data_IF_915358546946
#
_entry.id   IF_915358546946
#
_cell.length_a   1.000
_cell.length_b   1.000
_cell.length_c   1.000
_cell.angle_alpha   90.00
_cell.angle_beta   90.00
_cell.angle_gamma   90.00
#
_symmetry.space_group_name_H-M   'P 1'
#
loop_
_entity.id
_entity.type
_entity.pdbx_description
1 polymer ?
#
# COMPACT_ATOMS: atom_id res chain seq x y z
N UNK A 1 -7.67 42.74 -21.80
CA UNK A 1 -6.29 41.95 -20.99
C UNK A 1 -7.56 41.36 -19.58
N UNK A 2 -8.00 40.28 -19.15
CA UNK A 2 -8.79 39.85 -18.40
C UNK A 2 -7.93 39.89 -17.25
N UNK A 3 -9.00 40.71 -15.79
CA UNK A 3 -8.56 40.86 -14.49
C UNK A 3 -7.76 39.18 -13.98
N UNK A 4 -8.23 38.00 -14.73
CA UNK A 4 -7.53 36.72 -14.53
C UNK A 4 -5.74 36.43 -14.98
N UNK A 5 -5.74 37.05 -16.15
CA UNK A 5 -4.35 37.25 -16.69
C UNK A 5 -3.44 37.70 -15.50
N UNK A 6 -4.00 39.04 -14.65
CA UNK A 6 -2.99 39.33 -13.72
C UNK A 6 -2.54 38.75 -12.64
N UNK A 7 -3.43 37.55 -12.02
CA UNK A 7 -3.30 36.69 -11.32
C UNK A 7 -2.70 35.61 -11.51
N UNK A 8 -2.43 35.31 -12.55
CA UNK A 8 -1.60 34.14 -13.22
C UNK A 8 -0.12 34.27 -13.51
N UNK A 9 0.68 35.97 -13.86
CA UNK A 9 1.27 36.02 -14.00
C UNK A 9 2.25 36.99 -13.25
N UNK A 10 1.31 36.50 -11.44
CA UNK A 10 3.01 36.19 -10.69
C UNK A 10 3.76 35.42 -10.75
N UNK A 11 4.72 35.26 -10.52
CA UNK A 11 6.10 33.77 -11.00
C UNK A 11 5.51 33.32 -9.50
N UNK A 12 5.30 31.52 -9.73
CA UNK A 12 5.31 31.27 -9.10
C UNK A 12 6.58 30.65 -8.06
N UNK A 13 7.97 30.75 -8.49
CA UNK A 13 9.25 31.51 -7.71
C UNK A 13 9.50 32.25 -6.50
N UNK A 14 8.44 33.81 -6.76
CA UNK A 14 8.47 34.53 -5.29
C UNK A 14 7.94 33.86 -4.41
N UNK A 15 6.59 33.27 -4.31
CA UNK A 15 5.75 32.90 -3.21
C UNK A 15 6.56 31.37 -2.81
N UNK A 16 6.86 30.62 -3.23
CA UNK A 16 8.24 29.53 -3.19
C UNK A 16 9.25 29.85 -2.21
N UNK A 17 9.91 31.03 -2.63
CA UNK A 17 11.18 31.70 -1.92
C UNK A 17 10.89 32.12 -0.60
N UNK A 18 9.36 32.90 -0.61
CA UNK A 18 9.12 33.06 0.76
C UNK A 18 8.81 32.36 1.56
N UNK A 19 7.79 31.23 1.42
CA UNK A 19 7.78 30.15 2.17
C UNK A 19 9.21 29.34 2.63
N UNK A 20 9.58 28.80 1.66
CA UNK A 20 10.89 28.20 2.30
C UNK A 20 11.85 28.64 3.57
N UNK A 21 11.64 30.28 3.49
CA UNK A 21 12.94 31.01 4.92
C UNK A 21 12.04 30.80 6.04
N UNK A 22 11.06 30.36 6.18
CA UNK A 22 9.99 30.17 7.20
C UNK A 22 10.47 29.27 8.50
N UNK A 23 10.53 28.16 8.05
CA UNK A 23 11.11 27.00 9.08
C UNK A 23 12.89 27.02 8.97
N UNK A 24 13.65 27.69 8.00
CA UNK A 24 14.87 27.49 8.59
C UNK A 24 15.35 28.01 9.64
N UNK A 25 14.37 28.82 10.70
CA UNK A 25 14.60 29.10 12.02
C UNK A 25 14.82 27.86 12.80
N UNK A 26 14.10 26.92 12.64
CA UNK A 26 13.96 25.35 13.01
C UNK A 26 14.66 24.47 12.67
N UNK A 27 15.94 24.84 11.73
CA UNK A 27 16.67 24.06 11.33
C UNK A 27 15.88 23.22 9.76
N UNK A 28 14.84 23.59 9.20
CA UNK A 28 13.68 22.84 8.65
C UNK A 28 13.76 23.51 7.47
N UNK A 29 13.87 22.38 5.47
CA UNK A 29 13.61 23.11 4.68
C UNK A 29 11.97 23.44 4.83
N UNK A 30 11.34 22.48 5.03
CA UNK A 30 9.76 22.68 4.85
C UNK A 30 9.26 22.27 6.03
N UNK A 31 7.63 22.38 6.70
CA UNK A 31 6.87 21.77 6.89
C UNK A 31 7.40 20.32 7.38
N UNK A 32 7.82 19.55 8.44
CA UNK A 32 8.08 17.74 7.63
C UNK A 32 6.76 16.93 7.75
N UNK A 33 5.17 17.69 8.72
CA UNK A 33 4.09 16.70 8.73
C UNK A 33 3.19 17.11 7.22
N UNK A 34 2.36 16.48 7.41
CA UNK A 34 1.49 16.78 6.36
C UNK A 34 0.38 17.43 7.09
N UNK A 35 -0.04 18.63 6.28
CA UNK A 35 -0.94 19.45 6.69
C UNK A 35 -3.10 18.08 6.60
N UNK A 36 -2.90 17.52 5.91
CA UNK A 36 -3.51 16.08 5.79
C UNK A 36 -3.34 15.04 5.46
N UNK A 37 -2.99 14.39 7.27
CA UNK A 37 -2.27 13.35 7.25
C UNK A 37 -3.41 12.02 6.78
N UNK A 38 -3.25 11.72 5.45
CA UNK A 38 -4.09 10.29 4.78
C UNK A 38 -2.87 9.75 4.27
N UNK A 39 -3.26 8.82 3.92
CA UNK A 39 -1.55 7.94 3.35
C UNK A 39 -2.19 7.60 1.71
N UNK A 40 -1.54 7.74 0.90
CA UNK A 40 -1.55 7.51 -0.33
C UNK A 40 -0.26 6.74 -1.25
N UNK A 41 -0.07 5.85 -1.54
CA UNK A 41 1.16 4.51 -1.76
C UNK A 41 1.51 6.19 -3.36
N UNK A 42 0.78 6.23 -4.30
CA UNK A 42 0.69 7.49 -5.25
C UNK A 42 1.59 8.76 -5.17
N UNK A 43 1.36 8.98 -4.32
CA UNK A 43 1.51 10.36 -3.84
C UNK A 43 3.04 10.77 -3.97
N UNK A 44 3.41 12.04 -4.63
CA UNK A 44 4.60 12.46 -4.80
C UNK A 44 5.22 13.14 -3.58
N UNK A 45 4.45 13.21 -2.34
CA UNK A 45 4.68 13.82 -1.22
C UNK A 45 4.88 12.59 -0.20
N UNK A 46 6.69 12.53 0.23
CA UNK A 46 6.83 11.89 0.96
C UNK A 46 6.04 11.48 2.66
N UNK A 47 5.24 12.77 2.86
CA UNK A 47 5.12 12.64 4.02
C UNK A 47 3.47 11.58 4.20
N UNK A 48 3.34 11.44 2.92
CA UNK A 48 2.09 10.99 2.85
C UNK A 48 1.92 9.38 1.71
N UNK A 49 3.15 9.12 1.12
CA UNK A 49 3.22 8.12 0.24
C UNK A 49 3.52 6.79 0.82
N UNK A 50 3.69 6.84 2.41
CA UNK A 50 4.48 5.68 3.38
C UNK A 50 6.51 5.63 3.25
N UNK A 51 7.02 6.47 2.71
CA UNK A 51 8.22 6.44 2.37
C UNK A 51 8.58 6.84 4.09
N UNK A 52 8.19 7.91 4.82
CA UNK A 52 8.20 8.15 5.90
C UNK A 52 7.57 7.36 7.07
N UNK A 53 8.40 6.25 7.45
CA UNK A 53 8.02 5.58 8.54
C UNK A 53 8.89 4.98 9.61
N UNK A 54 8.54 4.54 10.94
CA UNK A 54 8.94 4.32 12.20
C UNK A 54 8.67 2.72 12.84
N UNK A 55 9.42 2.03 12.04
CA UNK A 55 9.52 0.65 12.36
C UNK A 55 9.38 0.59 13.65
N UNK A 56 10.47 1.20 14.88
CA UNK A 56 10.34 0.61 16.10
C UNK A 56 9.05 1.03 16.77
N UNK A 57 7.94 1.94 16.39
CA UNK A 57 6.35 1.65 16.84
C UNK A 57 5.69 0.68 16.39
N UNK A 58 6.14 -0.05 15.20
CA UNK A 58 5.07 -0.80 14.67
C UNK A 58 6.28 -2.61 14.96
N UNK A 59 7.08 -2.37 15.80
CA UNK A 59 7.82 -3.52 16.00
C UNK A 59 7.39 -5.00 16.23
N UNK A 60 6.64 -4.90 17.04
CA UNK A 60 5.57 -5.99 17.48
C UNK A 60 4.92 -6.69 16.19
N UNK A 61 3.91 -5.66 15.53
CA UNK A 61 3.55 -6.26 14.25
C UNK A 61 3.98 -6.47 13.30
N UNK A 62 5.54 -5.98 12.86
CA UNK A 62 6.41 -6.41 12.19
C UNK A 62 7.01 -7.93 12.42
N UNK A 63 7.25 -7.65 13.78
CA UNK A 63 7.61 -9.42 14.16
C UNK A 63 6.80 -10.63 14.23
N UNK A 64 5.55 -9.62 14.10
CA UNK A 64 4.62 -11.33 14.04
C UNK A 64 4.21 -11.00 12.36
N UNK A 65 3.85 -10.30 11.70
CA UNK A 65 3.80 -10.53 10.34
C UNK A 65 5.08 -11.51 9.80
N UNK A 66 6.47 -10.96 10.12
CA UNK A 66 7.62 -11.78 9.34
C UNK A 66 7.12 -13.23 10.22
N UNK A 67 7.63 -13.63 11.66
CA UNK A 67 7.51 -14.73 11.89
C UNK A 67 6.03 -15.67 11.76
N UNK A 68 4.67 -15.29 11.48
CA UNK A 68 3.81 -15.98 10.98
C UNK A 68 3.72 -15.75 9.23
N UNK A 69 4.16 -15.35 8.58
CA UNK A 69 3.86 -15.32 7.06
C UNK A 69 5.15 -14.84 6.15
N UNK A 70 6.01 -14.33 6.24
CA UNK A 70 7.19 -13.93 5.33
C UNK A 70 7.84 -15.19 5.41
N UNK A 71 8.79 -15.65 6.65
CA UNK A 71 9.64 -16.23 6.94
C UNK A 71 8.70 -18.14 6.67
N UNK A 72 7.61 -18.40 6.89
CA UNK A 72 7.25 -19.53 6.57
C UNK A 72 7.37 -19.81 5.48
N UNK A 73 8.09 -21.19 4.97
CA UNK A 73 7.89 -21.45 3.63
C UNK A 73 6.28 -21.77 2.80
N UNK A 74 6.01 -21.63 1.41
CA UNK A 74 4.85 -21.92 1.04
C UNK A 74 4.54 -23.43 1.09
N UNK A 75 5.52 -24.51 1.64
CA UNK A 75 4.92 -26.10 1.60
C UNK A 75 4.86 -26.53 2.81
N UNK A 76 5.04 -25.36 3.86
CA UNK A 76 5.11 -25.85 4.94
C UNK A 76 3.76 -25.65 5.62
N UNK A 77 3.44 -27.12 6.17
CA UNK A 77 1.90 -26.91 6.51
C UNK A 77 1.07 -26.08 7.82
N UNK A 78 2.60 -25.43 8.36
CA UNK A 78 1.84 -23.88 9.20
C UNK A 78 1.88 -22.67 8.41
N UNK A 79 1.96 -22.92 7.21
CA UNK A 79 1.97 -21.74 6.23
C UNK A 79 0.25 -20.95 6.18
N UNK A 80 0.39 -19.68 6.06
CA UNK A 80 -1.52 -18.89 6.88
C UNK A 80 -0.91 -18.05 5.41
N UNK A 81 -2.40 -18.79 4.90
CA UNK A 81 -2.65 -18.05 3.57
C UNK A 81 -3.93 -16.37 3.83
N UNK A 82 -4.07 -16.07 4.31
CA UNK A 82 -4.81 -15.32 4.79
C UNK A 82 -4.24 -15.14 6.42
N UNK A 83 -4.54 -13.71 6.65
CA UNK A 83 -4.29 -13.21 8.07
C UNK A 83 -4.69 -11.56 7.96
N UNK A 84 -4.91 -11.46 9.26
CA UNK A 84 -5.33 -9.83 9.35
C UNK A 84 -4.76 -8.75 10.38
N UNK A 85 -4.54 -7.51 9.71
CA UNK A 85 -4.18 -6.65 10.53
C UNK A 85 -5.59 -6.26 10.78
N UNK A 86 -5.79 -5.91 12.00
CA UNK A 86 -6.85 -5.63 13.27
C UNK A 86 -7.02 -4.75 14.23
N UNK A 87 -7.38 -3.23 14.06
CA UNK A 87 -7.55 -2.18 15.52
C UNK A 87 -8.26 -3.10 16.38
N UNK A 88 -7.74 -3.41 17.43
CA UNK A 88 -7.89 -3.82 18.74
C UNK A 88 -8.57 -2.45 19.78
N UNK A 89 -8.60 -1.51 19.26
CA UNK A 89 -8.72 0.13 20.18
C UNK A 89 -9.41 0.32 20.29
N UNK A 90 -10.65 0.41 19.11
CA UNK A 90 -11.61 1.26 19.06
C UNK A 90 -11.44 2.81 18.58
N UNK A 91 -10.43 3.00 18.28
CA UNK A 91 -9.32 4.46 17.97
C UNK A 91 -9.83 4.77 16.82
N UNK A 92 -10.81 3.69 15.63
CA UNK A 92 -10.80 4.52 14.26
C UNK A 92 -9.78 4.73 13.36
N UNK A 93 -9.89 5.09 12.58
CA UNK A 93 -9.18 5.51 11.62
C UNK A 93 -7.97 6.32 12.06
N UNK A 94 -6.79 6.59 11.40
CA UNK A 94 -5.11 6.99 11.49
C UNK A 94 -4.41 6.54 12.37
N UNK A 95 -4.40 5.34 13.08
CA UNK A 95 -3.69 4.69 13.60
C UNK A 95 -2.63 4.02 12.84
N UNK A 96 -2.32 4.76 11.59
CA UNK A 96 -1.54 3.67 10.56
C UNK A 96 -1.16 2.66 10.39
N UNK A 97 -2.30 1.82 9.82
CA UNK A 97 -2.18 0.68 9.35
C UNK A 97 -2.28 0.73 7.74
N UNK A 98 -2.67 1.51 7.21
CA UNK A 98 -2.25 1.95 5.93
C UNK A 98 -0.81 1.80 5.11
N UNK A 99 -0.03 2.91 5.91
CA UNK A 99 1.36 3.56 6.73
C UNK A 99 1.94 2.29 6.58
N UNK A 100 1.56 1.05 7.63
CA UNK A 100 2.18 -0.06 7.87
C UNK A 100 2.35 -0.92 6.42
N UNK A 101 1.20 -0.94 5.92
CA UNK A 101 0.85 -2.02 4.86
C UNK A 101 1.99 -1.61 3.38
N UNK A 102 1.46 0.01 3.55
CA UNK A 102 2.44 0.38 2.17
C UNK A 102 3.96 0.14 2.02
N UNK A 103 4.21 0.44 3.45
CA UNK A 103 6.09 0.15 3.84
C UNK A 103 6.10 -1.24 3.34
N UNK A 104 5.26 -2.13 4.06
CA UNK A 104 5.68 -3.90 3.85
C UNK A 104 5.75 -4.06 2.70
N UNK A 105 4.27 -3.37 1.72
CA UNK A 105 4.25 -3.69 0.08
C UNK A 105 5.96 -3.45 -0.36
N UNK A 106 6.15 -1.99 0.14
CA UNK A 106 7.72 -1.66 -1.02
C UNK A 106 8.76 -2.43 -0.39
N UNK A 107 8.72 -3.23 0.97
CA UNK A 107 10.11 -4.28 1.31
C UNK A 107 9.57 -5.80 1.07
N UNK A 108 8.84 -5.90 0.36
CA UNK A 108 8.59 -7.13 -0.15
C UNK A 108 8.92 -7.31 -1.54
N UNK A 109 8.49 -6.27 -2.07
CA UNK A 109 9.01 -5.91 -3.86
C UNK A 109 10.27 -5.77 -3.58
N UNK A 110 11.24 -4.84 -2.72
CA UNK A 110 12.69 -4.98 -2.67
C UNK A 110 13.26 -6.25 -2.16
N UNK A 111 12.61 -7.01 -1.98
CA UNK A 111 13.24 -8.51 -1.43
C UNK A 111 13.31 -8.78 -0.31
N UNK A 112 12.47 -8.62 1.10
CA UNK A 112 12.89 -8.39 2.33
C UNK A 112 12.05 -9.94 2.89
N UNK A 113 11.12 -10.75 2.09
CA UNK A 113 10.90 -12.02 2.34
C UNK A 113 12.20 -13.23 2.06
N UNK A 114 12.52 -12.61 0.93
CA UNK A 114 13.50 -13.25 0.68
C UNK A 114 14.81 -13.07 1.58
N UNK A 115 14.89 -12.56 1.59
CA UNK A 115 16.24 -11.76 3.13
C UNK A 115 16.31 -12.96 3.95
N UNK A 116 14.73 -12.39 4.44
CA UNK A 116 14.67 -12.94 6.15
C UNK A 116 14.31 -14.80 6.14
N UNK A 117 13.57 -14.88 4.98
CA UNK A 117 13.58 -16.39 5.16
C UNK A 117 15.16 -17.63 4.26
N UNK A 118 16.66 -16.77 4.42
CA UNK A 118 17.37 -17.32 3.78
C UNK A 118 16.84 -17.91 2.54
N UNK A 119 16.86 -17.08 1.77
CA UNK A 119 16.42 -17.13 0.29
C UNK A 119 15.23 -18.21 -0.42
N UNK A 120 14.40 -18.21 0.94
CA UNK A 120 13.12 -19.83 0.51
C UNK A 120 12.61 -18.78 -0.37
N UNK A 121 11.95 -17.75 0.18
CA UNK A 121 10.86 -17.26 0.08
C UNK A 121 11.03 -16.14 -0.97
N UNK A 122 11.29 -16.36 -2.08
CA UNK A 122 10.85 -15.38 -3.43
C UNK A 122 9.70 -14.71 -3.42
N UNK A 123 8.69 -13.72 -3.04
CA UNK A 123 8.07 -13.32 -3.41
C UNK A 123 7.38 -11.95 -3.69
N UNK A 124 6.72 -11.97 -4.15
CA UNK A 124 6.13 -10.06 -4.62
C UNK A 124 4.86 -9.57 -3.63
N UNK A 125 4.29 -8.52 -3.77
CA UNK A 125 3.51 -8.21 -3.28
C UNK A 125 3.01 -7.23 -3.89
N UNK A 126 1.27 -7.23 -4.19
CA UNK A 126 0.43 -6.14 -4.21
C UNK A 126 -0.43 -5.69 -3.46
N UNK A 127 -0.65 -4.43 -3.59
CA UNK A 127 -1.25 -3.59 -3.05
C UNK A 127 -2.39 -3.36 -3.45
N UNK A 128 -4.34 -3.21 -2.44
CA UNK A 128 -5.06 -2.31 -3.32
C UNK A 128 -5.93 -1.98 -1.75
N UNK A 129 -6.67 -1.34 -2.66
CA UNK A 129 -7.59 -0.53 -1.59
C UNK A 129 -9.46 -0.95 -2.17
N UNK A 130 -10.23 -1.39 -1.69
CA UNK A 130 -11.44 -1.34 -2.46
C UNK A 130 -12.27 0.28 -3.10
N UNK A 131 -12.86 0.00 -4.11
CA UNK A 131 -13.55 1.11 -4.18
C UNK A 131 -14.38 1.62 -3.08
N UNK A 132 -14.70 3.27 -2.57
CA UNK A 132 -15.92 3.69 -1.58
C UNK A 132 -17.30 3.23 -2.21
N UNK A 133 -17.67 3.51 -1.89
CA UNK A 133 -19.68 3.71 -1.85
C UNK A 133 -19.89 2.48 -2.25
N UNK A 134 -19.57 1.34 -1.69
CA UNK A 134 -20.16 0.10 -2.87
C UNK A 134 -19.98 -0.43 -3.63
N UNK A 135 -18.98 0.14 -4.91
CA UNK A 135 -18.58 0.17 -6.41
C UNK A 135 -17.93 -1.43 -6.23
N UNK A 136 -16.84 -2.17 -4.66
CA UNK A 136 -16.46 -3.14 -5.26
C UNK A 136 -17.69 -4.12 -4.00
N UNK A 137 -18.36 -4.94 -3.82
CA UNK A 137 -19.05 -5.75 -3.65
C UNK A 137 -19.39 -7.20 -3.48
N UNK A 138 -18.62 -7.70 -4.82
CA UNK A 138 -18.70 -9.52 -4.86
C UNK A 138 -17.27 -9.53 -5.05
N UNK A 139 -16.75 -10.59 -4.84
CA UNK A 139 -15.28 -11.29 -4.82
C UNK A 139 -15.03 -10.96 -6.17
N UNK A 140 -15.63 -10.99 -7.56
CA UNK A 140 -15.32 -11.04 -8.72
C UNK A 140 -14.96 -9.68 -9.20
N UNK A 141 -15.26 -8.37 -8.38
CA UNK A 141 -14.92 -7.08 -8.50
C UNK A 141 -13.79 -6.65 -7.50
N UNK A 142 -13.28 -7.65 -6.44
CA UNK A 142 -12.05 -7.33 -6.01
C UNK A 142 -11.43 -8.37 -6.43
N UNK A 143 -11.50 -8.98 -7.47
CA UNK A 143 -10.56 -10.16 -8.25
C UNK A 143 -10.42 -9.33 -9.23
N UNK A 144 -11.01 -8.69 -10.22
CA UNK A 144 -11.01 -7.68 -11.36
C UNK A 144 -10.10 -6.22 -10.92
N UNK A 145 -9.94 -5.78 -9.56
CA UNK A 145 -8.99 -4.96 -8.67
C UNK A 145 -7.49 -5.36 -8.39
N UNK A 146 -8.12 -6.51 -8.12
CA UNK A 146 -6.26 -7.46 -8.08
C UNK A 146 -5.84 -7.54 -9.11
N UNK A 147 -6.44 -8.22 -9.97
CA UNK A 147 -5.79 -8.12 -11.30
C UNK A 147 -5.33 -6.83 -11.66
N UNK A 148 -6.07 -5.95 -11.92
CA UNK A 148 -5.60 -4.12 -12.19
C UNK A 148 -4.08 -3.82 -11.80
N UNK A 149 -4.28 -4.27 -10.26
CA UNK A 149 -3.13 -3.82 -9.17
C UNK A 149 -1.86 -4.57 -9.43
N UNK A 150 -1.87 -5.81 -10.13
CA UNK A 150 -0.78 -6.62 -11.10
C UNK A 150 0.03 -5.69 -12.20
N UNK A 151 -1.32 -5.48 -13.05
CA UNK A 151 -0.79 -4.55 -14.09
C UNK A 151 0.09 -3.31 -13.34
N UNK A 152 -0.51 -2.37 -12.82
CA UNK A 152 -0.19 -1.49 -12.51
C UNK A 152 1.41 -1.44 -11.59
N UNK A 153 1.69 -2.82 -10.72
CA UNK A 153 3.14 -3.18 -10.67
C UNK A 153 3.81 -3.57 -10.98
N UNK A 154 3.85 -3.31 -12.59
CA UNK A 154 4.53 -3.78 -13.60
C UNK A 154 5.06 -5.55 -13.12
N UNK A 155 4.69 -6.33 -12.06
CA UNK A 155 4.83 -7.53 -11.89
C UNK A 155 4.75 -8.43 -13.10
N UNK A 156 3.88 -8.49 -14.00
CA UNK A 156 3.72 -9.37 -15.34
C UNK A 156 4.70 -9.02 -16.18
N UNK A 157 5.25 -7.68 -16.91
CA UNK A 157 6.61 -6.94 -16.94
C UNK A 157 7.82 -7.36 -16.72
N UNK A 158 8.07 -7.42 -15.63
CA UNK A 158 9.39 -7.89 -14.68
C UNK A 158 9.21 -9.85 -14.82
N UNK A 159 8.23 -10.10 -14.90
CA UNK A 159 8.38 -11.87 -15.25
C UNK A 159 8.47 -12.35 -16.50
N UNK A 160 8.06 -11.33 -17.50
CA UNK A 160 7.98 -11.69 -18.53
C UNK A 160 9.77 -11.89 -18.51
N UNK A 161 10.51 -10.63 -18.58
CA UNK A 161 11.66 -10.27 -18.59
C UNK A 161 12.42 -11.47 -17.92
N UNK A 162 12.13 -11.91 -16.61
CA UNK A 162 13.14 -12.84 -16.23
C UNK A 162 12.91 -14.30 -16.66
N UNK A 163 11.82 -14.52 -17.32
CA UNK A 163 11.89 -15.81 -18.26
C UNK A 163 12.43 -15.85 -19.68
N UNK A 164 12.43 -14.61 -20.18
CA UNK A 164 13.40 -14.60 -21.57
C UNK A 164 14.38 -14.19 -21.14
N UNK A 165 15.32 -14.23 -20.01
CA UNK A 165 16.41 -14.19 -19.82
C UNK A 165 16.76 -15.62 -19.66
N UNK A 166 16.34 -16.25 -18.74
CA UNK A 166 16.54 -17.67 -18.65
C UNK A 166 16.76 -18.52 -19.27
N UNK A 167 15.86 -18.25 -20.47
CA UNK A 167 15.56 -18.92 -22.19
C UNK A 167 16.79 -18.42 -22.70
N UNK A 168 16.79 -16.76 -22.49
CA UNK A 168 18.48 -16.49 -23.65
C UNK A 168 19.85 -17.30 -23.26
N UNK A 169 19.64 -17.42 -21.83
CA UNK A 169 20.96 -17.83 -21.41
C UNK A 169 20.95 -19.75 -21.67
N UNK A 170 19.97 -19.69 -21.72
CA UNK A 170 19.70 -21.59 -22.39
C UNK A 170 20.06 -21.53 -23.85
N UNK A 171 19.40 -20.51 -24.67
CA UNK A 171 19.59 -20.71 -26.10
C UNK A 171 21.22 -20.58 -26.40
N UNK A 172 22.06 -19.49 -25.73
CA UNK A 172 23.20 -18.68 -26.05
C UNK A 172 23.84 -18.97 -24.63
N UNK A 173 24.61 -19.88 -24.24
CA UNK A 173 25.27 -20.08 -22.75
C UNK A 173 26.41 -18.95 -22.84
N UNK A 174 27.12 -18.01 -23.75
CA UNK A 174 28.50 -17.17 -24.11
C UNK A 174 27.55 -16.41 -24.15
N UNK A 175 25.87 -16.10 -23.41
CA UNK A 175 25.27 -14.39 -23.18
C UNK A 175 26.14 -14.27 -22.17
N UNK A 176 26.57 -12.60 -22.23
CA UNK A 176 26.78 -12.29 -21.05
C UNK A 176 25.71 -11.09 -20.68
N UNK A 177 24.78 -11.43 -19.47
CA UNK A 177 24.46 -10.23 -19.43
C UNK A 177 24.79 -9.15 -19.21
N UNK A 178 25.73 -8.43 -18.56
CA UNK A 178 26.61 -7.34 -17.75
C UNK A 178 26.64 -6.23 -19.02
N UNK A 179 27.33 -7.21 -20.17
CA UNK A 179 27.55 -5.84 -21.22
C UNK A 179 26.35 -6.00 -21.93
N UNK A 180 25.39 -6.39 -21.61
CA UNK A 180 24.45 -5.96 -22.50
C UNK A 180 23.37 -4.61 -21.77
N UNK A 181 23.43 -5.39 -19.83
CA UNK A 181 22.18 -4.65 -19.51
C UNK A 181 23.38 -3.45 -18.41
N UNK A 182 22.45 -2.29 -18.64
CA UNK A 182 23.76 -1.23 -17.42
C UNK A 182 22.42 -1.83 -15.78
N UNK A 183 21.72 -2.14 -15.58
CA UNK A 183 20.67 -2.01 -14.40
C UNK A 183 19.69 -3.32 -15.03
N UNK A 184 18.53 -3.28 -13.69
CA UNK A 184 17.66 -4.31 -13.36
C UNK A 184 16.46 -3.54 -14.71
N UNK A 185 16.21 -1.97 -14.21
CA UNK A 185 15.46 -1.10 -15.51
C UNK A 185 15.79 -1.48 -17.02
N UNK A 186 16.71 -1.47 -17.19
CA UNK A 186 17.38 -1.58 -18.45
C UNK A 186 17.20 -2.83 -19.35
N UNK A 187 17.42 -4.20 -18.23
CA UNK A 187 17.54 -4.93 -18.32
C UNK A 187 16.03 -5.73 -18.92
N UNK A 188 15.15 -5.30 -17.83
CA UNK A 188 13.45 -5.65 -18.34
C UNK A 188 12.90 -4.52 -19.48
N UNK A 189 13.67 -3.13 -19.64
CA UNK A 189 13.06 -2.60 -20.29
C UNK A 189 13.60 -3.57 -21.68
N UNK A 190 14.75 -4.05 -22.36
CA UNK A 190 15.40 -4.23 -23.25
C UNK A 190 14.56 -5.76 -23.80
N UNK A 191 14.49 -6.49 -22.49
CA UNK A 191 13.93 -7.79 -22.73
C UNK A 191 12.05 -7.98 -23.58
N UNK A 192 11.71 -6.61 -23.25
CA UNK A 192 10.44 -6.62 -23.31
C UNK A 192 10.11 -5.74 -24.95
N UNK A 193 11.16 -5.49 -25.55
CA UNK A 193 11.53 -4.71 -26.70
C UNK A 193 11.63 -5.61 -27.77
N UNK A 194 10.72 -5.91 -28.60
CA UNK A 194 11.30 -6.62 -30.21
C UNK A 194 12.02 -6.33 -30.94
N UNK A 195 12.22 -4.58 -30.92
CA UNK A 195 13.33 -3.87 -31.64
C UNK A 195 15.01 -4.28 -30.97
N UNK A 196 14.78 -4.51 -29.67
CA UNK A 196 16.11 -4.58 -28.99
C UNK A 196 16.47 -6.05 -29.43
N UNK A 197 15.70 -6.59 -29.43
CA UNK A 197 16.39 -8.35 -29.47
C UNK A 197 16.50 -8.64 -30.94
N UNK A 198 15.74 -7.76 -32.01
CA UNK A 198 16.23 -7.70 -33.32
C UNK A 198 17.50 -7.49 -33.49
N UNK A 199 17.67 -5.96 -33.30
CA UNK A 199 19.02 -5.37 -33.44
C UNK A 199 20.53 -6.48 -32.70
N UNK A 200 20.24 -7.23 -31.83
CA UNK A 200 20.99 -8.12 -31.20
C UNK A 200 20.67 -9.64 -31.84
N UNK A 201 20.18 -9.70 -32.40
CA UNK A 201 20.07 -10.50 -33.33
C UNK A 201 19.38 -12.00 -32.88
N UNK A 202 18.70 -11.58 -31.90
CA UNK A 202 17.55 -12.94 -30.94
C UNK A 202 16.66 -12.68 -31.64
N UNK A 203 16.08 -14.00 -31.99
CA UNK A 203 14.53 -14.15 -32.64
C UNK A 203 13.89 -14.63 -31.81
N UNK A 204 12.42 -13.16 -31.68
CA UNK A 204 11.63 -13.56 -30.64
C UNK A 204 10.89 -14.81 -30.78
N UNK A 205 10.59 -15.34 -31.81
CA UNK A 205 9.76 -17.02 -32.26
C UNK A 205 10.63 -18.11 -31.21
N UNK A 206 12.09 -18.04 -31.73
CA UNK A 206 13.08 -19.19 -31.08
C UNK A 206 12.85 -19.05 -29.66
N UNK A 207 12.94 -17.46 -29.14
CA UNK A 207 13.00 -17.43 -27.85
C UNK A 207 11.55 -18.12 -26.98
N UNK A 208 10.38 -17.49 -27.72
CA UNK A 208 9.09 -17.67 -26.95
C UNK A 208 9.10 -19.45 -27.00
N UNK A 209 9.23 -20.02 -28.05
CA UNK A 209 9.28 -21.30 -27.96
C UNK A 209 10.51 -21.91 -27.10
N UNK A 210 11.35 -21.28 -26.66
CA UNK A 210 12.06 -22.08 -25.40
C UNK A 210 11.34 -21.74 -24.39
N UNK A 211 11.00 -20.39 -24.08
CA UNK A 211 9.97 -20.30 -22.84
C UNK A 211 8.60 -21.41 -22.70
N UNK A 212 8.32 -21.90 -23.82
CA UNK A 212 7.10 -22.50 -23.33
C UNK A 212 7.42 -24.31 -22.95
N UNK A 213 8.85 -24.46 -23.15
CA UNK A 213 9.52 -25.35 -22.62
C UNK A 213 9.28 -25.38 -21.11
N UNK A 214 9.44 -24.69 -20.51
CA UNK A 214 9.16 -24.15 -19.31
C UNK A 214 8.09 -25.16 -18.78
N UNK A 215 8.79 -26.19 -17.56
CA UNK A 215 7.70 -27.31 -16.67
C UNK A 215 6.28 -26.38 -16.26
N UNK A 216 6.70 -25.21 -16.18
CA UNK A 216 4.84 -24.45 -15.53
C UNK A 216 3.69 -24.08 -16.26
N UNK A 217 4.67 -23.59 -17.65
CA UNK A 217 4.07 -23.39 -18.40
C UNK A 217 3.63 -24.40 -20.27
N UNK A 218 3.90 -25.28 -19.83
CA UNK A 218 3.51 -26.36 -21.08
C UNK A 218 2.28 -27.15 -20.54
N UNK A 219 1.94 -26.70 -19.37
CA UNK A 219 0.72 -27.12 -19.30
C UNK A 219 -0.59 -26.09 -19.28
N UNK A 220 -0.31 -24.64 -19.27
CA UNK A 220 -1.54 -23.76 -20.00
C UNK A 220 -2.36 -24.14 -21.23
N UNK A 221 -3.43 -23.40 -20.89
CA UNK A 221 -4.16 -23.19 -22.38
C UNK A 221 -3.69 -22.66 -23.33
N UNK A 222 -4.12 -22.92 -24.58
CA UNK A 222 -3.31 -22.31 -25.93
C UNK A 222 -4.11 -21.01 -26.06
N UNK A 223 -5.22 -20.84 -25.30
CA UNK A 223 -5.34 -19.16 -25.48
C UNK A 223 -4.66 -18.14 -24.35
N UNK A 224 -3.86 -18.99 -23.41
CA UNK A 224 -3.09 -18.03 -22.98
C UNK A 224 -1.72 -17.19 -23.32
N UNK A 225 -1.65 -15.73 -23.14
CA UNK A 225 -1.10 -14.83 -23.61
C UNK A 225 0.40 -15.52 -24.58
N UNK A 226 1.02 -16.46 -23.47
CA UNK A 226 2.55 -17.07 -24.51
C UNK A 226 1.91 -17.80 -25.69
N UNK A 227 1.34 -18.24 -25.75
CA UNK A 227 0.88 -19.25 -26.70
C UNK A 227 0.25 -18.44 -28.23
N UNK A 228 0.00 -17.37 -28.25
CA UNK A 228 -0.17 -16.31 -29.04
C UNK A 228 1.30 -16.06 -29.57
N UNK A 229 0.98 -16.25 -31.05
CA UNK A 229 1.89 -15.89 -31.81
C UNK A 229 1.28 -14.41 -32.21
N UNK A 230 2.49 -13.49 -31.92
CA UNK A 230 2.54 -11.59 -32.01
C UNK A 230 2.73 -11.67 -33.10
N UNK A 231 2.20 -11.04 -34.23
CA UNK A 231 2.94 -10.09 -35.29
C UNK A 231 2.73 -11.46 -36.41
N UNK A 232 3.50 -11.41 -37.65
CA UNK A 232 3.48 -12.34 -38.81
C UNK A 232 4.39 -13.30 -38.06
N UNK A 233 4.21 -14.61 -39.20
CA UNK A 233 5.44 -15.58 -39.04
C UNK A 233 6.81 -15.17 -39.48
N UNK A 234 7.25 -14.14 -40.15
CA UNK A 234 8.34 -13.50 -40.74
C UNK A 234 8.84 -12.28 -39.61
N UNK A 235 7.87 -11.74 -39.06
CA UNK A 235 8.04 -11.12 -38.36
C UNK A 235 7.89 -11.29 -36.36
N UNK A 236 7.70 -12.09 -35.85
CA UNK A 236 6.86 -12.45 -34.45
C UNK A 236 7.58 -11.25 -33.61
N UNK A 237 6.48 -11.17 -33.14
CA UNK A 237 6.60 -9.46 -31.57
C UNK A 237 6.49 -10.70 -30.29
N UNK A 238 7.48 -9.76 -29.68
CA UNK A 238 6.92 -10.62 -28.01
C UNK A 238 6.20 -10.26 -27.19
N UNK A 239 5.65 -11.20 -26.88
CA UNK A 239 4.07 -10.90 -25.94
C UNK A 239 4.88 -9.66 -24.70
N UNK A 240 3.45 -8.75 -24.45
CA UNK A 240 3.81 -7.80 -23.57
C UNK A 240 2.38 -7.93 -22.28
N UNK A 241 2.78 -7.02 -21.58
CA UNK A 241 1.76 -7.15 -20.39
C UNK A 241 0.19 -6.92 -20.78
N UNK A 242 0.49 -5.75 -22.23
CA UNK A 242 -1.23 -5.40 -22.48
C UNK A 242 -1.69 -6.28 -23.23
N UNK A 243 -1.12 -7.37 -23.78
CA UNK A 243 -1.38 -8.88 -24.15
C UNK A 243 -1.99 -9.99 -22.95
N UNK A 244 -1.69 -10.17 -21.67
CA UNK A 244 -2.49 -10.14 -20.56
C UNK A 244 -3.79 -9.28 -20.75
N UNK A 245 -3.53 -8.14 -20.62
CA UNK A 245 -5.10 -7.25 -19.90
C UNK A 245 -5.68 -7.33 -20.67
N UNK A 246 -5.53 -7.37 -22.45
CA UNK A 246 -6.64 -7.97 -23.48
C UNK A 246 -7.26 -9.34 -22.98
N UNK A 247 -6.68 -10.18 -22.93
CA UNK A 247 -6.62 -11.32 -22.96
C UNK A 247 -7.92 -11.33 -21.32
N UNK A 248 -7.48 -11.05 -20.51
CA UNK A 248 -8.58 -10.86 -19.52
C UNK A 248 -9.33 -10.18 -19.19
N UNK A 249 -9.68 -9.49 -19.73
CA UNK A 249 -10.86 -8.67 -20.57
C UNK A 249 -11.41 -9.22 -21.30
N UNK A 250 -11.28 -10.09 -22.35
CA UNK A 250 -12.22 -11.06 -23.17
C UNK A 250 -12.35 -12.19 -22.16
N UNK A 251 -12.04 -13.03 -21.32
CA UNK A 251 -12.44 -13.73 -20.13
C UNK A 251 -13.84 -13.52 -19.75
N UNK A 252 -14.92 -14.39 -19.64
CA UNK A 252 -16.38 -13.98 -18.85
C UNK A 252 -15.99 -14.16 -17.22
N UNK A 253 -16.57 -12.92 -17.19
CA UNK A 253 -16.76 -12.65 -15.07
C UNK A 253 -17.16 -13.65 -14.48
N UNK A 254 -16.52 -14.24 -13.12
CA UNK A 254 -16.61 -15.17 -12.34
C UNK A 254 -15.37 -16.45 -12.79
N UNK A 255 -15.74 -17.92 -13.38
CA UNK A 255 -15.08 -18.76 -13.29
C UNK A 255 -13.70 -18.51 -14.03
N UNK A 256 -13.67 -18.24 -15.48
CA UNK A 256 -12.76 -18.00 -16.76
C UNK A 256 -11.65 -16.90 -15.69
N UNK A 257 -12.30 -15.85 -15.15
CA UNK A 257 -11.23 -14.73 -14.54
C UNK A 257 -10.47 -15.47 -13.72
N UNK A 258 -11.15 -16.03 -12.44
CA UNK A 258 -10.74 -16.88 -11.51
C UNK A 258 -9.75 -17.71 -11.68
N UNK A 259 -10.13 -18.93 -12.40
CA UNK A 259 -9.04 -19.63 -12.94
C UNK A 259 -7.69 -18.95 -13.30
N UNK A 260 -7.95 -17.94 -14.81
CA UNK A 260 -7.03 -17.26 -14.93
C UNK A 260 -6.24 -16.99 -13.72
N UNK A 261 -6.75 -16.16 -12.65
CA UNK A 261 -6.00 -15.41 -12.16
C UNK A 261 -5.04 -16.70 -10.92
N UNK A 262 -5.87 -17.56 -10.51
CA UNK A 262 -5.45 -18.63 -9.28
C UNK A 262 -5.21 -19.89 -10.03
N UNK A 263 -5.03 -20.63 -10.99
CA UNK A 263 -4.23 -21.61 -11.88
C UNK A 263 -3.05 -20.54 -12.89
N UNK A 264 -3.74 -20.14 -13.72
CA UNK A 264 -2.84 -19.78 -14.88
C UNK A 264 -1.58 -18.85 -14.71
N UNK A 265 -1.57 -17.69 -13.84
CA UNK A 265 -1.12 -16.68 -13.51
C UNK A 265 -0.03 -17.23 -12.15
N UNK A 266 -0.73 -18.43 -11.54
CA UNK A 266 0.27 -19.20 -10.86
C UNK A 266 1.17 -19.49 -11.42
N UNK A 267 0.76 -20.34 -12.27
CA UNK A 267 2.06 -21.26 -12.92
C UNK A 267 3.23 -19.94 -13.94
N UNK A 268 2.04 -18.96 -14.41
CA UNK A 268 3.26 -17.98 -14.98
C UNK A 268 4.19 -17.27 -13.65
N UNK A 269 3.80 -16.79 -12.91
CA UNK A 269 4.77 -16.55 -11.66
C UNK A 269 5.73 -17.54 -11.14
N UNK A 270 4.91 -18.75 -10.96
CA UNK A 270 6.62 -19.58 -11.11
C UNK A 270 7.45 -20.07 -11.84
N UNK A 271 7.01 -19.74 -13.11
CA UNK A 271 7.66 -19.70 -14.27
C UNK A 271 8.53 -18.92 -14.29
N UNK A 272 8.71 -18.02 -13.49
CA UNK A 272 10.02 -16.34 -13.22
C UNK A 272 10.10 -16.64 -12.26
N UNK A 273 10.19 -17.79 -11.46
CA UNK A 273 10.63 -18.12 -9.86
C UNK A 273 10.59 -17.78 -8.85
N UNK A 274 9.21 -17.14 -9.10
CA UNK A 274 8.56 -16.71 -7.84
C UNK A 274 7.56 -17.86 -7.20
N UNK A 275 8.21 -17.92 -5.70
CA UNK A 275 7.45 -19.38 -4.76
C UNK A 275 6.15 -18.56 -3.94
N UNK A 276 5.72 -17.57 -4.40
CA UNK A 276 4.56 -16.71 -3.58
C UNK A 276 4.35 -15.11 -4.01
N UNK A 277 3.49 -14.79 -3.46
CA UNK A 277 2.55 -13.27 -3.77
C UNK A 277 2.09 -12.72 -2.29
N UNK A 278 2.07 -11.66 -1.98
CA UNK A 278 1.18 -11.32 -1.11
C UNK A 278 0.27 -10.15 -1.52
N UNK A 279 -1.49 -10.47 -0.95
CA UNK A 279 -2.30 -9.73 -1.68
C UNK A 279 -2.46 -9.04 -0.39
N UNK A 280 -2.34 -7.64 -0.64
CA UNK A 280 -2.74 -6.72 0.66
C UNK A 280 -3.59 -5.98 0.39
N UNK A 281 -4.57 -5.88 1.37
CA UNK A 281 -6.19 -5.51 0.96
C UNK A 281 -6.38 -4.50 2.01
N UNK A 282 -5.99 -3.19 1.84
CA UNK A 282 -6.09 -1.97 2.64
C UNK A 282 -7.90 -1.77 2.65
N UNK A 283 -8.29 -1.00 3.59
CA UNK A 283 -9.81 -0.59 3.85
C UNK A 283 -10.90 -1.73 3.43
N UNK A 284 -10.56 -2.77 4.01
CA UNK A 284 -11.22 -4.46 3.72
C UNK A 284 -12.66 -3.94 4.32
N UNK A 285 -13.03 -2.98 5.12
CA UNK A 285 -14.87 -2.77 5.42
C UNK A 285 -15.38 -2.45 4.27
N UNK A 286 -14.90 -1.45 3.44
CA UNK A 286 -15.78 -1.26 2.42
C UNK A 286 -16.27 -2.04 1.48
N UNK A 287 -15.83 -3.65 1.79
CA UNK A 287 -16.56 -4.16 1.20
C UNK A 287 -18.00 -4.99 1.66
N UNK A 288 -17.81 -5.25 3.07
CA UNK A 288 -18.92 -6.09 3.64
C UNK A 288 -19.68 -5.01 4.10
N UNK A 289 -19.61 -3.58 3.97
CA UNK A 289 -20.34 -2.23 4.37
C UNK A 289 -21.44 -2.14 3.72
N UNK A 290 -21.42 -2.54 2.23
CA UNK A 290 -22.41 -2.27 1.20
C UNK A 290 -22.77 -3.87 1.18
N UNK A 291 -23.18 -4.65 1.36
CA UNK A 291 -22.97 -6.66 1.45
C UNK A 291 -24.07 -6.51 1.91
N UNK A 292 -25.68 -7.08 1.42
CA UNK A 292 -26.51 -8.03 1.75
C UNK A 292 -25.55 -9.29 3.02
N UNK A 293 -26.78 -9.96 3.95
CA UNK A 293 -25.69 -11.45 4.32
C UNK A 293 -25.86 -12.30 3.14
N UNK A 294 -26.49 -12.61 2.23
CA UNK A 294 -26.34 -13.41 1.04
C UNK A 294 -24.63 -13.31 0.08
N UNK A 295 -24.59 -11.40 -0.05
CA UNK A 295 -23.61 -11.45 -0.53
C UNK A 295 -22.38 -11.57 0.39
N UNK A 296 -22.09 -11.53 1.86
CA UNK A 296 -21.23 -11.81 2.43
C UNK A 296 -20.54 -13.17 2.51
N UNK A 297 -22.01 -13.73 2.40
CA UNK A 297 -21.43 -15.75 2.59
C UNK A 297 -21.20 -16.26 1.11
N UNK A 298 -22.03 -15.61 0.00
CA UNK A 298 -20.85 -16.17 -1.28
C UNK A 298 -19.41 -15.52 -1.63
N UNK A 299 -19.34 -14.22 -1.19
CA UNK A 299 -17.83 -13.80 -1.30
C UNK A 299 -16.81 -14.42 -0.36
N UNK A 300 -17.00 -14.83 1.43
CA UNK A 300 -16.48 -15.52 1.95
C UNK A 300 -15.99 -17.11 1.69
N UNK A 301 -17.60 -17.89 0.71
CA UNK A 301 -17.30 -19.09 0.02
C UNK A 301 -16.26 -18.86 -1.16
N UNK A 302 -16.40 -18.23 -2.03
CA UNK A 302 -15.84 -17.96 -3.41
C UNK A 302 -13.85 -17.55 -2.46
N UNK A 303 -14.05 -16.98 -1.67
CA UNK A 303 -12.58 -16.90 -0.92
C UNK A 303 -11.89 -17.83 -0.43
N UNK A 304 -12.93 -18.64 0.26
CA UNK A 304 -12.63 -20.06 0.54
C UNK A 304 -12.29 -21.47 -0.33
N UNK A 305 -13.19 -20.97 -1.56
CA UNK A 305 -12.79 -21.88 -2.69
C UNK A 305 -11.46 -21.61 -3.29
N UNK A 306 -11.40 -20.77 -3.29
CA UNK A 306 -9.97 -20.33 -4.26
C UNK A 306 -8.80 -20.07 -3.30
N UNK A 307 -8.54 -20.30 -1.70
CA UNK A 307 -7.51 -20.21 -1.13
C UNK A 307 -7.15 -21.60 -0.25
N UNK A 308 -8.09 -22.30 -0.10
CA UNK A 308 -8.53 -23.76 0.47
C UNK A 308 -8.82 -24.85 -0.49
N UNK A 309 -9.95 -24.81 -0.47
CA UNK A 309 -10.95 -25.75 -1.15
C UNK A 309 -10.12 -26.80 -2.50
N UNK A 310 -9.55 -26.12 -3.17
CA UNK A 310 -8.22 -27.07 -3.96
C UNK A 310 -9.09 -27.07 -5.38
N UNK A 311 -9.91 -25.92 -5.83
CA UNK A 311 -10.60 -25.83 -6.84
C UNK A 311 -9.34 -25.18 -7.72
N UNK A 312 -8.60 -24.09 -7.42
CA UNK A 312 -7.83 -23.91 -8.44
C UNK A 312 -6.22 -24.15 -7.68
N UNK A 313 -5.54 -24.08 -8.85
CA UNK A 313 -4.01 -24.37 -8.46
C UNK A 313 -3.20 -23.57 -6.98
N UNK A 314 -3.75 -22.51 -7.11
CA UNK A 314 -3.37 -21.99 -5.57
C UNK A 314 -4.11 -22.57 -4.66
N UNK A 315 -4.99 -23.09 -4.64
CA UNK A 315 -5.64 -23.81 -3.21
C UNK A 315 -4.96 -24.73 -2.75
N UNK A 316 -3.78 -25.78 -3.74
CA UNK A 316 -3.10 -26.83 -3.53
C UNK A 316 -1.77 -26.22 -2.97
N UNK A 317 -1.11 -25.21 -3.76
CA UNK A 317 0.12 -24.59 -3.25
C UNK A 317 0.21 -23.48 -2.23
N UNK A 318 -1.11 -22.94 -1.91
CA UNK A 318 -1.13 -21.68 -1.24
C UNK A 318 0.12 -20.22 -1.81
N UNK A 319 0.16 -20.34 -3.04
CA UNK A 319 1.12 -19.44 -3.62
C UNK A 319 0.57 -17.95 -3.10
N UNK A 320 -0.88 -17.34 -3.58
CA UNK A 320 -1.43 -16.12 -2.30
C UNK A 320 -1.53 -16.10 -1.00
N UNK A 321 -0.82 -15.43 -0.77
CA UNK A 321 -1.94 -15.12 0.95
C UNK A 321 -1.75 -13.32 1.17
N UNK A 322 -3.31 -13.96 1.17
CA UNK A 322 -4.11 -12.47 1.74
C UNK A 322 -4.06 -11.84 2.77
N UNK A 323 -3.93 -10.50 2.85
CA UNK A 323 -3.34 -9.86 4.16
C UNK A 323 -4.69 -8.80 4.16
N UNK A 324 -5.78 -8.60 4.84
CA UNK A 324 -7.19 -7.77 5.46
C UNK A 324 -7.02 -7.01 6.66
N UNK A 325 -6.76 -5.69 5.81
CA UNK A 325 -6.92 -4.74 6.84
C UNK A 325 -8.19 -4.53 7.36
N UNK A 326 -8.48 -4.58 8.70
CA UNK A 326 -9.69 -4.48 9.23
C UNK A 326 -9.54 -3.63 10.45
N UNK A 327 -11.36 -2.70 10.53
CA UNK A 327 -11.81 -2.43 11.60
C UNK A 327 -12.28 -3.15 12.61
N UNK A 328 -12.23 -2.24 13.76
CA UNK A 328 -12.80 -2.85 14.91
C UNK A 328 -14.38 -3.89 15.24
N UNK A 329 -14.99 -3.01 14.16
CA UNK A 329 -16.48 -3.33 14.11
C UNK A 329 -16.89 -4.50 13.16
N UNK A 330 -15.86 -4.68 12.37
CA UNK A 330 -15.70 -5.65 10.68
C UNK A 330 -15.88 -7.31 11.41
N UNK A 331 -15.20 -7.60 12.68
CA UNK A 331 -15.58 -8.64 12.66
C UNK A 331 -16.71 -9.05 12.70
N UNK A 332 -17.45 -8.41 13.79
CA UNK A 332 -19.07 -8.01 14.13
C UNK A 332 -20.12 -9.04 12.74
N UNK A 333 -19.48 -7.60 11.85
CA UNK A 333 -20.24 -7.45 10.77
C UNK A 333 -20.15 -9.18 9.37
N UNK A 334 -18.87 -9.70 9.43
CA UNK A 334 -18.81 -10.87 9.02
C UNK A 334 -18.50 -11.82 9.36
N UNK A 335 -18.95 -11.88 10.85
CA UNK A 335 -19.18 -13.54 11.29
C UNK A 335 -20.23 -13.80 11.44
N UNK A 336 -21.21 -13.75 10.69
CA UNK A 336 -22.04 -14.93 10.77
C UNK A 336 -22.59 -15.87 9.71
N UNK A 337 -21.18 -14.80 8.11
CA UNK A 337 -21.19 -15.47 7.13
C UNK A 337 -19.55 -15.76 6.87
N UNK A 338 -18.82 -15.70 7.98
CA UNK A 338 -17.57 -16.58 7.80
C UNK A 338 -17.83 -17.63 8.35
N UNK A 339 -18.38 -17.66 9.59
CA UNK A 339 -18.80 -19.18 10.08
C UNK A 339 -19.67 -20.01 9.07
N UNK A 340 -20.77 -19.34 8.14
CA UNK A 340 -21.96 -20.17 7.64
C UNK A 340 -21.13 -20.96 5.95
N UNK A 341 -19.91 -20.22 5.65
CA UNK A 341 -19.09 -20.30 4.74
C UNK A 341 -17.95 -21.48 5.05
N UNK A 342 -17.82 -21.36 6.17
CA UNK A 342 -16.87 -22.17 6.84
C UNK A 342 -15.39 -21.91 6.94
N UNK A 343 -15.41 -20.54 6.52
CA UNK A 343 -14.08 -20.02 6.62
C UNK A 343 -13.52 -19.54 8.29
N UNK A 344 -14.60 -19.70 9.27
CA UNK A 344 -14.07 -19.44 10.64
C UNK A 344 -13.47 -20.73 10.85
N UNK A 345 -13.63 -22.12 10.23
CA UNK A 345 -12.34 -23.39 11.12
C UNK A 345 -11.14 -23.47 9.49
N UNK A 346 -11.02 -22.10 9.14
CA UNK A 346 -9.65 -22.39 8.13
C UNK A 346 -8.75 -20.94 8.83
N UNK A 347 -9.39 -19.70 8.85
CA UNK A 347 -9.19 -18.57 9.47
C UNK A 347 -9.96 -17.75 10.90
N UNK A 348 -9.60 -18.26 11.69
CA UNK A 348 -10.64 -17.50 12.77
C UNK A 348 -10.37 -16.47 12.68
N UNK A 349 -11.46 -15.75 12.86
CA UNK A 349 -12.20 -13.89 13.20
C UNK A 349 -12.23 -13.57 14.04
N UNK A 350 -13.05 -14.23 15.07
CA UNK A 350 -13.57 -13.90 16.08
C UNK A 350 -12.54 -14.31 17.26
N UNK A 351 -11.87 -13.27 17.96
CA UNK A 351 -10.87 -13.45 19.60
C UNK A 351 -11.37 -14.48 20.00
N UNK A 352 -11.03 -15.38 20.27
CA UNK A 352 -11.15 -16.76 20.95
C UNK A 352 -9.77 -16.29 21.93
N UNK A 353 -10.11 -16.92 23.58
CA UNK A 353 -8.87 -16.59 24.66
C UNK A 353 -7.74 -17.25 23.99
N UNK A 354 -7.54 -18.21 22.56
CA UNK A 354 -6.29 -18.39 22.01
C UNK A 354 -6.34 -17.54 21.27
N UNK A 355 -4.77 -16.63 21.13
CA UNK A 355 -4.21 -15.58 20.11
C UNK A 355 -4.00 -16.98 19.04
N UNK A 356 -5.15 -16.38 17.86
CA UNK A 356 -4.48 -16.84 16.75
C UNK A 356 -3.51 -16.55 15.89
N UNK A 357 -2.67 -16.85 15.23
CA UNK A 357 -1.62 -16.25 14.17
C UNK A 357 -2.20 -16.00 12.67
N UNK A 358 -3.72 -15.81 12.92
CA UNK A 358 -3.93 -15.19 11.56
C UNK A 358 -3.96 -13.73 12.12
N UNK A 359 -4.31 -13.25 13.36
CA UNK A 359 -4.33 -11.63 13.63
C UNK A 359 -3.28 -11.26 13.82
N UNK A 360 -3.15 -9.78 13.54
CA UNK A 360 -2.02 -9.14 14.18
C UNK A 360 -2.51 -7.67 14.42
N UNK A 361 -2.28 -8.02 16.04
CA UNK A 361 -2.94 -6.57 16.43
C UNK A 361 -2.40 -5.48 16.18
N UNK A 362 -3.25 -4.58 15.86
CA UNK A 362 -2.86 -2.82 15.92
C UNK A 362 -3.16 -2.27 17.18
N UNK A 363 -2.20 -1.99 18.18
CA UNK A 363 -2.62 -1.19 19.70
C UNK A 363 -2.46 0.58 19.35
N UNK A 364 -3.03 0.86 19.83
CA UNK A 364 -2.56 2.48 20.50
C UNK A 364 -1.28 2.68 20.51
N UNK A 365 -1.15 3.88 19.99
CA UNK A 365 0.10 4.40 20.46
C UNK A 365 0.48 5.03 21.84
N UNK A 366 1.90 5.10 22.04
CA UNK A 366 1.98 5.45 23.56
C UNK A 366 2.51 6.78 23.46
N UNK A 367 3.09 7.52 24.44
CA UNK A 367 3.76 8.72 24.34
C UNK A 367 5.15 8.86 23.78
N UNK A 368 6.00 7.77 23.90
CA UNK A 368 7.39 7.12 23.24
C UNK A 368 7.33 7.21 21.71
N UNK A 369 5.82 6.72 21.61
CA UNK A 369 5.76 6.56 20.16
C UNK A 369 5.05 7.72 19.55
N UNK A 370 4.89 8.79 19.88
CA UNK A 370 4.43 9.92 19.64
C UNK A 370 5.55 10.95 19.15
N UNK A 371 6.44 10.39 20.59
CA UNK A 371 8.31 11.11 20.18
C UNK A 371 9.27 10.51 18.73
N UNK A 372 9.13 9.22 19.14
CA UNK A 372 9.09 8.87 18.39
C UNK A 372 9.18 8.77 16.19
N UNK A 373 7.80 9.46 16.40
CA UNK A 373 7.50 9.68 14.73
C UNK A 373 7.45 11.07 14.97
N UNK A 374 7.44 11.88 15.81
CA UNK A 374 7.81 13.08 15.32
C UNK A 374 9.37 13.30 15.14
N UNK A 375 10.49 12.84 15.70
CA UNK A 375 11.82 12.92 15.07
C UNK A 375 11.82 12.26 14.00
N UNK A 376 10.98 10.88 13.64
CA UNK A 376 11.50 10.53 11.78
C UNK A 376 10.84 11.32 10.90
N UNK A 377 9.86 12.31 11.19
CA UNK A 377 9.54 13.02 10.62
C UNK A 377 10.76 14.20 10.39
N UNK A 378 11.02 14.89 11.60
CA UNK A 378 11.52 15.94 11.44
C UNK A 378 13.12 15.64 10.74
N UNK A 379 13.75 14.49 11.02
CA UNK A 379 14.76 14.36 10.66
C UNK A 379 15.01 13.75 9.01
N UNK A 380 14.11 13.73 7.92
CA UNK A 380 13.73 13.91 7.05
C UNK A 380 13.94 14.84 6.09
N UNK A 381 13.48 16.05 6.93
CA UNK A 381 13.44 17.56 6.44
C UNK A 381 14.20 18.45 7.32
N UNK A 382 15.59 18.17 8.01
CA UNK A 382 16.45 18.82 8.32
C UNK A 382 17.67 19.21 7.16
N UNK A 383 17.98 20.57 7.37
CA UNK A 383 19.04 21.17 6.51
C UNK A 383 20.26 20.36 6.69
N UNK A 384 21.13 19.59 5.60
CA UNK A 384 22.23 19.03 5.87
C UNK A 384 23.58 19.44 6.37
N UNK A 385 23.48 21.22 5.99
CA UNK A 385 24.46 21.84 6.43
C UNK A 385 24.60 21.90 7.41
N UNK A 386 24.21 21.87 7.97
CA UNK A 386 23.37 23.14 10.19
C UNK A 386 24.64 22.36 11.09
N UNK A 387 25.49 21.36 11.09
CA UNK A 387 26.62 20.66 11.73
C UNK A 387 27.25 21.85 12.53
N UNK A 388 26.98 22.79 12.46
CA UNK A 388 27.74 24.02 12.52
C UNK A 388 26.59 24.55 14.12
N UNK A 389 26.03 24.28 14.14
CA UNK A 389 24.84 24.94 14.90
C UNK A 389 24.85 24.49 16.29
N UNK A 390 25.29 23.07 16.77
CA UNK A 390 25.47 22.69 18.01
C UNK A 390 24.52 21.70 18.61
N UNK A 391 23.13 22.10 17.80
CA UNK A 391 21.67 21.53 18.23
C UNK A 391 21.58 20.46 17.99
N UNK A 392 22.17 19.10 18.51
CA UNK A 392 21.77 17.99 18.68
C UNK A 392 20.16 17.22 19.11
N UNK A 393 19.19 18.08 19.32
CA UNK A 393 18.22 17.67 19.40
C UNK A 393 17.43 17.03 18.52
N UNK A 394 17.38 16.18 18.18
CA UNK A 394 16.59 15.82 17.44
C UNK A 394 15.40 15.73 17.31
N UNK A 395 14.31 16.47 18.35
CA UNK A 395 13.03 16.61 18.76
C UNK A 395 12.68 18.27 18.36
N UNK A 396 13.78 19.31 18.50
CA UNK A 396 14.03 20.46 18.35
C UNK A 396 13.20 20.57 16.61
N UNK A 397 12.10 21.58 16.49
CA UNK A 397 11.64 22.82 17.61
C UNK A 397 10.71 22.36 19.12
N UNK A 398 10.13 21.37 19.02
CA UNK A 398 9.09 20.60 19.54
C UNK A 398 9.81 20.36 20.72
N UNK A 399 9.85 20.67 22.51
CA UNK A 399 10.05 19.80 23.33
C UNK A 399 9.52 18.79 23.99
N UNK A 400 9.43 17.59 24.36
CA UNK A 400 9.04 16.54 25.18
C UNK A 400 7.89 16.45 25.45
N UNK A 401 7.63 17.58 26.59
CA UNK A 401 6.88 17.70 27.21
C UNK A 401 5.01 18.13 26.33
N UNK A 402 5.85 18.88 25.11
CA UNK A 402 4.71 19.70 24.68
C UNK A 402 4.50 18.08 23.53
N UNK A 403 5.54 16.99 23.04
CA UNK A 403 5.07 15.83 22.54
C UNK A 403 4.09 15.08 23.57
N UNK A 404 4.67 14.89 24.59
CA UNK A 404 3.60 14.12 25.14
C UNK A 404 2.02 14.74 25.55
N UNK A 405 1.92 16.31 25.66
CA UNK A 405 0.84 16.85 25.31
C UNK A 405 -0.07 16.97 24.48
N UNK A 406 0.36 16.93 22.47
CA UNK A 406 0.22 16.29 21.66
C UNK A 406 -0.34 14.85 21.39
N UNK A 407 0.33 14.03 22.24
CA UNK A 407 -0.21 12.65 21.98
C UNK A 407 -1.34 12.83 22.99
N UNK A 408 -1.65 13.32 23.95
CA UNK A 408 -2.36 13.41 24.84
C UNK A 408 -3.74 13.38 23.90
N UNK A 409 -3.84 15.25 23.58
CA UNK A 409 -4.97 16.05 22.57
C UNK A 409 -5.34 15.20 21.86
N UNK A 410 -4.42 14.55 21.05
CA UNK A 410 -4.54 13.57 20.12
C UNK A 410 -5.33 12.38 20.24
N UNK A 411 -5.55 12.08 21.61
CA UNK A 411 -6.02 10.59 21.89
C UNK A 411 -4.83 9.22 21.35
N UNK A 412 -3.74 9.53 21.39
CA UNK A 412 -2.54 8.72 21.08
C UNK A 412 -3.21 7.98 19.43
N UNK A 413 -3.45 8.83 18.59
CA UNK A 413 -4.13 8.56 17.21
C UNK A 413 -2.97 9.32 16.02
N UNK A 414 -2.37 8.60 15.34
CA UNK A 414 -0.76 9.25 14.92
C UNK A 414 -1.21 10.11 13.55
N UNK A 415 -2.36 10.18 12.77
CA UNK A 415 -2.95 10.85 12.07
C UNK A 415 -3.48 12.44 13.09
N UNK A 416 -3.78 12.23 13.77
CA UNK A 416 -4.07 13.43 14.63
C UNK A 416 -2.52 13.96 15.25
N UNK A 417 -1.64 13.19 15.91
CA UNK A 417 -1.10 13.51 16.07
C UNK A 417 -0.12 14.39 15.03
N UNK A 418 0.23 13.94 13.52
CA UNK A 418 1.12 14.36 12.73
C UNK A 418 0.12 16.00 12.23
N UNK A 419 -1.75 15.72 12.30
CA UNK A 419 -2.04 17.22 12.06
C UNK A 419 -2.00 18.14 12.82
N UNK A 420 -2.39 17.91 14.47
CA UNK A 420 -1.85 19.26 15.40
C UNK A 420 -0.81 19.42 15.31
N UNK A 421 0.46 18.52 15.24
CA UNK A 421 2.44 18.88 14.88
C UNK A 421 1.93 19.74 13.61
N UNK A 422 1.75 19.61 12.38
CA UNK A 422 1.84 20.89 11.49
C UNK A 422 1.12 21.51 11.95
N UNK A 423 0.03 22.15 12.18
CA UNK A 423 -0.60 23.41 12.63
C UNK A 423 0.30 24.14 14.10
N UNK A 424 0.15 23.14 14.61
CA UNK A 424 1.69 24.09 15.85
C UNK A 424 2.95 24.30 15.03
N UNK A 425 3.65 23.88 13.88
CA UNK A 425 4.63 24.01 13.97
C UNK A 425 4.14 25.43 12.52
N UNK A 426 3.61 25.20 11.69
CA UNK A 426 3.05 26.34 10.80
C UNK A 426 2.78 27.82 11.61
N UNK A 427 2.02 27.85 12.68
CA UNK A 427 1.73 28.98 13.31
C UNK A 427 3.40 29.42 13.89
N UNK A 428 3.51 28.68 14.72
CA UNK A 428 5.25 28.88 15.38
C UNK A 428 6.07 29.20 14.05
N UNK A 429 6.07 29.15 13.13
CA UNK A 429 6.89 29.63 11.97
C UNK A 429 6.46 31.18 11.58
N UNK A 430 5.28 32.05 11.53
CA UNK A 430 5.13 32.96 11.70
C UNK A 430 5.23 33.68 12.88
N UNK A 431 5.77 33.52 13.84
CA UNK A 431 6.01 34.34 15.11
C UNK A 431 7.51 34.32 15.32
N UNK A 432 8.00 35.70 14.98
CA UNK A 432 9.40 35.32 14.79
C UNK A 432 9.65 35.37 15.97
N UNK A 433 9.38 35.20 17.30
CA UNK A 433 10.16 35.27 18.68
C UNK A 433 9.91 34.04 19.10
N UNK A 434 9.04 33.31 18.53
CA UNK A 434 9.02 31.85 18.78
C UNK A 434 10.09 30.61 18.41
N UNK A 435 11.16 30.71 19.09
CA UNK A 435 12.21 29.58 18.87
C UNK A 435 11.93 28.04 19.36
N UNK A 436 10.90 27.75 20.43
CA UNK A 436 10.62 25.82 20.51
C UNK A 436 8.88 25.75 20.94
N UNK A 437 8.75 24.92 20.35
CA UNK A 437 7.41 24.37 21.23
C UNK A 437 7.24 23.56 22.28
N UNK A 438 7.07 24.53 23.31
CA UNK A 438 6.90 23.69 24.31
C UNK A 438 5.37 23.20 24.36
N UNK A 439 4.94 23.24 25.94
CA UNK A 439 3.87 22.54 26.50
C UNK A 439 2.75 24.08 26.45
N UNK A 440 3.12 24.90 26.89
CA UNK A 440 2.14 26.21 26.79
C UNK A 440 1.91 26.47 25.61
N UNK A 441 2.98 26.79 24.76
CA UNK A 441 2.91 26.90 23.71
C UNK A 441 1.51 25.93 22.90
N UNK A 442 1.17 24.90 22.95
CA UNK A 442 0.39 23.82 22.76
C UNK A 442 -0.91 24.14 23.67
N UNK A 443 -0.72 24.32 24.66
CA UNK A 443 -2.31 24.76 25.27
C UNK A 443 -2.37 26.40 24.96
N UNK A 444 -1.84 27.30 24.80
CA UNK A 444 -2.58 28.81 23.44
C UNK A 444 -3.05 28.34 23.05
N UNK A 445 -2.39 27.47 22.08
CA UNK A 445 -2.92 27.27 20.61
C UNK A 445 -4.48 26.28 20.82
N UNK A 446 -3.71 25.21 21.44
CA UNK A 446 -6.01 24.11 21.43
C UNK A 446 -6.96 25.19 22.16
N UNK A 447 -6.49 26.18 23.20
CA UNK A 447 -7.65 26.85 23.85
C UNK A 447 -8.38 27.69 22.58
N UNK A 448 -7.31 28.62 21.73
CA UNK A 448 -7.92 29.61 21.06
C UNK A 448 -8.37 28.58 19.80
N UNK A 449 -8.38 27.57 19.65
CA UNK A 449 -8.78 26.70 18.17
C UNK A 449 -10.22 26.56 18.88
N UNK A 450 -10.55 25.86 20.46
CA UNK A 450 -11.72 25.51 20.84
C UNK A 450 -12.44 27.15 21.16
N UNK A 451 -12.22 28.04 21.30
CA UNK A 451 -12.88 29.01 21.63
C UNK A 451 -13.27 29.34 19.96
N UNK A 452 -12.80 29.64 18.82
CA UNK A 452 -13.31 29.60 17.60
C UNK A 452 -14.00 29.25 17.27
N UNK A 453 -13.92 27.26 17.45
CA UNK A 453 -15.07 26.47 17.28
C UNK A 453 -16.43 26.67 17.49
N UNK A 454 -16.45 27.21 19.15
CA UNK A 454 -17.19 27.66 19.61
C UNK A 454 -18.07 28.50 19.51
N UNK A 455 -17.51 29.95 19.22
CA UNK A 455 -17.62 31.07 18.51
C UNK A 455 -18.44 30.79 16.96
N UNK A 456 -17.70 30.30 15.84
CA UNK A 456 -18.43 29.79 14.52
C UNK A 456 -19.77 28.75 14.95
N UNK A 457 -19.27 28.13 16.27
CA UNK A 457 -21.21 27.33 16.21
C UNK A 457 -22.16 28.22 17.00
N UNK A 458 -21.92 28.86 17.70
CA UNK A 458 -22.71 29.97 18.21
C UNK A 458 -23.32 31.16 16.86
N UNK A 459 -22.20 31.91 16.06
CA UNK A 459 -22.87 32.14 14.80
C UNK A 459 -23.69 31.35 13.99
N UNK A 460 -23.04 29.92 13.54
CA UNK A 460 -24.14 29.04 12.97
C UNK A 460 -25.49 29.20 13.34
N UNK A 461 -25.26 28.63 14.70
CA UNK A 461 -27.13 28.44 15.60
C UNK A 461 -27.55 29.81 15.17
N UNK A 462 -27.28 31.27 15.45
CA UNK A 462 -27.64 31.98 15.40
C UNK A 462 -28.09 32.83 14.09
N UNK A 463 -27.63 32.28 13.05
CA UNK A 463 -28.11 32.46 11.81
C UNK A 463 -29.28 31.74 11.34
N UNK A 464 -29.16 30.22 11.62
CA UNK A 464 -30.01 29.27 11.51
C UNK A 464 -31.23 29.79 12.25
N UNK A 465 -31.10 30.16 13.53
CA UNK A 465 -32.39 30.60 14.18
C UNK A 465 -33.09 31.81 13.93
N UNK A 466 -32.97 32.67 12.97
CA UNK A 466 -33.34 33.70 12.31
C UNK A 466 -33.72 33.78 10.98
N UNK A 467 -33.56 32.30 10.35
CA UNK A 467 -33.73 31.88 8.99
C UNK A 467 -34.49 31.12 8.97
N UNK A 468 -34.90 30.46 10.51
CA UNK A 468 -36.04 30.06 10.89
C UNK A 468 -37.12 30.72 11.34
N UNK A 469 -36.99 31.93 12.09
CA UNK A 469 -37.79 32.66 12.41
C UNK A 469 -38.56 33.75 11.29
N UNK A 470 -37.45 34.02 10.01
CA UNK A 470 -37.99 34.54 9.05
C UNK A 470 -39.11 33.92 8.18
N UNK A 471 -38.71 32.83 8.00
CA UNK A 471 -39.93 31.19 7.43
C UNK A 471 -40.66 31.17 8.09
N UNK A 472 -41.19 31.50 9.45
CA UNK A 472 -42.50 31.42 10.46
C UNK A 472 -43.31 32.37 10.11
N UNK A 473 -42.61 33.98 9.48
CA UNK A 473 -43.54 35.15 10.02
C UNK A 473 -44.10 35.31 8.18
N UNK A 474 -43.86 34.90 7.46
CA UNK A 474 -44.71 34.97 6.39
C UNK A 474 -45.75 33.82 6.01
#
# INVERSE_FOLDING_TARGET
>A
MNSFDKLLTKPTSEIQEDVKGLFEKFNLRDNPFPSEPFVNKDANDDRINGKIFEMEIRKKEYEQMVNNFLKIPRNDPSHLRMGFIMDTSYIGRGNGKSAFLINLHRKINEGFALDISNNINKSFSVYLSPEPGGRTKTFSQLIDLFFKSILDSSIIKNCLAAIRLDALLSLTPDFNPSKHFKDESDLIEKLNSTEWLNENKINPGMLNKKILENKYLISLPKEFPLYEIQGSLLTPEVVTQDHFKEHYLNLKKGQERLEFIFSHLVDFFLAANFNGAFVLVDDFERIPDFQSARQKRDFALELRNCLYDGLYKNAKMGFYTFILVLHAGVPRLIQEAWSDSGMENRVPITPSRTITKHIIPFEKLNREHAVSLLKRYLSEYRIKDNEKRGRNDELFPFTEEAVYKIAEVSELNASKILKLSYDLLDKASTINEQEKIDEKFVEEIIDKNIMDSETKKSIASAETTDLLKKAQGD
#
